data_IF_812794788884
#
_entry.id   IF_812794788884
#
_cell.length_a   1.000
_cell.length_b   1.000
_cell.length_c   1.000
_cell.angle_alpha   90.00
_cell.angle_beta   90.00
_cell.angle_gamma   90.00
#
_symmetry.space_group_name_H-M   'P 1'
#
loop_
_entity.id
_entity.type
_entity.pdbx_description
1 polymer ?
#
# COMPACT_ATOMS: atom_id res chain seq x y z
N UNK A 1 -36.02 -9.01 7.66
CA UNK A 1 -34.73 -9.02 6.75
C UNK A 1 -33.92 -8.22 7.21
N UNK A 2 -32.73 -8.63 7.92
CA UNK A 2 -31.69 -8.18 8.35
C UNK A 2 -30.42 -7.95 7.31
N UNK A 3 -30.20 -6.74 6.55
CA UNK A 3 -29.36 -6.37 5.92
C UNK A 3 -28.00 -6.51 5.79
N UNK A 4 -27.70 -7.79 5.24
CA UNK A 4 -26.12 -7.94 5.47
C UNK A 4 -25.15 -6.82 5.09
N UNK A 5 -24.76 -5.56 5.55
CA UNK A 5 -24.03 -4.75 5.74
C UNK A 5 -22.69 -5.43 6.07
N UNK A 6 -21.87 -5.57 5.12
CA UNK A 6 -20.65 -5.80 5.43
C UNK A 6 -19.67 -5.15 6.57
N UNK A 7 -19.07 -5.41 7.49
CA UNK A 7 -18.57 -4.86 8.46
C UNK A 7 -17.78 -3.64 7.99
N UNK A 8 -17.88 -2.05 8.86
CA UNK A 8 -17.29 -0.81 8.06
C UNK A 8 -15.86 -0.85 7.67
N UNK A 9 -14.71 -2.24 8.25
CA UNK A 9 -13.57 -2.13 7.12
C UNK A 9 -13.31 -2.96 6.20
N UNK A 10 -14.80 -3.71 5.69
CA UNK A 10 -14.80 -4.12 4.59
C UNK A 10 -15.06 -2.94 3.62
N UNK A 11 -15.77 -2.46 4.04
CA UNK A 11 -15.82 -1.00 2.86
C UNK A 11 -15.05 -0.48 3.04
N UNK A 12 -14.54 0.16 3.92
CA UNK A 12 -13.01 0.98 4.07
C UNK A 12 -11.80 0.35 2.83
N UNK A 13 -11.98 -1.27 2.81
CA UNK A 13 -10.45 -1.51 2.88
C UNK A 13 -10.84 -1.39 1.05
N UNK A 14 -11.81 -1.90 0.62
CA UNK A 14 -12.71 -1.68 -1.12
C UNK A 14 -12.41 -0.58 -1.68
N UNK A 15 -13.00 0.48 -0.66
CA UNK A 15 -12.78 2.00 -1.46
C UNK A 15 -11.15 2.14 -1.08
N UNK A 16 -10.42 2.07 -0.15
CA UNK A 16 -8.70 1.59 -0.22
C UNK A 16 -8.21 1.19 -1.21
N UNK A 17 -8.53 0.02 -1.79
CA UNK A 17 -8.05 -0.68 -2.92
C UNK A 17 -8.26 0.37 -4.13
N UNK A 18 -9.54 0.80 -4.39
CA UNK A 18 -9.78 1.41 -5.48
C UNK A 18 -9.13 2.68 -5.54
N UNK A 19 -9.05 3.81 -4.92
CA UNK A 19 -7.87 4.99 -4.37
C UNK A 19 -6.88 4.79 -4.71
N UNK A 20 -6.52 3.65 -3.83
CA UNK A 20 -4.82 3.09 -4.13
C UNK A 20 -4.82 3.13 -5.31
N UNK A 21 -5.87 1.99 -5.73
CA UNK A 21 -5.26 2.02 -7.78
C UNK A 21 -5.25 3.17 -8.54
N UNK A 22 -6.34 3.86 -8.34
CA UNK A 22 -6.75 5.23 -9.16
C UNK A 22 -5.39 5.88 -8.58
N UNK A 23 -5.03 6.43 -7.45
CA UNK A 23 -3.71 6.82 -7.48
C UNK A 23 -2.52 6.15 -8.18
N UNK A 24 -2.19 5.05 -7.79
CA UNK A 24 -1.16 4.77 -9.12
C UNK A 24 -1.44 4.98 -10.57
N UNK A 25 -2.26 4.64 -10.85
CA UNK A 25 -2.76 5.46 -12.54
C UNK A 25 -2.40 6.71 -12.49
N UNK A 26 -2.68 7.75 -11.62
CA UNK A 26 -2.36 9.16 -11.58
C UNK A 26 -1.18 9.30 -11.66
N UNK A 27 -0.49 9.20 -10.50
CA UNK A 27 1.23 9.26 -10.30
C UNK A 27 2.23 8.24 -11.55
N UNK A 28 1.39 7.28 -12.25
CA UNK A 28 2.14 7.22 -13.25
C UNK A 28 2.13 7.97 -14.03
N UNK A 29 0.92 8.51 -14.86
CA UNK A 29 0.74 9.66 -15.70
C UNK A 29 1.38 10.91 -15.59
N UNK A 30 1.47 11.60 -13.98
CA UNK A 30 2.10 13.01 -13.91
C UNK A 30 3.87 12.34 -14.33
N UNK A 31 3.97 11.77 -13.75
CA UNK A 31 5.48 11.38 -13.40
C UNK A 31 6.19 11.15 -14.98
N UNK A 32 5.49 10.36 -15.57
CA UNK A 32 5.59 10.62 -17.37
C UNK A 32 5.14 12.06 -17.97
N UNK A 33 4.14 12.67 -17.73
CA UNK A 33 3.90 13.78 -18.44
C UNK A 33 4.23 15.31 -18.03
N UNK A 34 4.68 15.52 -17.27
CA UNK A 34 4.82 17.29 -16.48
C UNK A 34 6.05 16.82 -15.16
N UNK A 35 5.60 16.08 -13.90
CA UNK A 35 6.33 16.43 -12.98
C UNK A 35 7.61 15.44 -12.31
N UNK A 36 8.69 15.65 -11.54
CA UNK A 36 9.76 14.65 -11.34
C UNK A 36 9.28 13.86 -10.41
N UNK A 37 9.71 12.56 -9.85
CA UNK A 37 9.03 11.49 -9.03
C UNK A 37 9.05 12.23 -7.48
N UNK A 38 10.42 13.01 -6.86
CA UNK A 38 10.04 14.01 -5.88
C UNK A 38 9.00 14.77 -5.95
N UNK A 39 8.74 15.68 -7.27
CA UNK A 39 7.52 16.87 -7.55
C UNK A 39 6.04 15.48 -7.22
N UNK A 40 6.23 14.87 -7.90
CA UNK A 40 4.62 14.21 -7.87
C UNK A 40 4.11 13.57 -6.06
N UNK A 41 5.15 13.01 -5.61
CA UNK A 41 5.27 12.38 -4.33
C UNK A 41 4.65 13.36 -3.23
N UNK A 42 5.93 14.61 -3.29
CA UNK A 42 5.23 15.91 -2.67
C UNK A 42 4.45 16.23 -2.56
N UNK A 43 3.75 16.71 -3.97
CA UNK A 43 2.17 17.07 -3.88
C UNK A 43 1.48 16.16 -3.41
N UNK A 44 1.12 15.11 -3.09
CA UNK A 44 0.06 14.11 -2.86
C UNK A 44 0.44 14.83 -0.72
N UNK A 45 1.72 14.94 -0.61
CA UNK A 45 1.27 15.37 0.90
C UNK A 45 0.64 16.77 0.91
N UNK A 46 1.20 17.72 0.70
CA UNK A 46 1.04 18.91 0.50
C UNK A 46 -0.48 19.26 0.23
N UNK A 47 -1.29 18.67 -0.78
CA UNK A 47 -2.52 18.85 -0.58
C UNK A 47 -3.25 17.95 0.41
N UNK A 48 -3.05 16.36 0.68
CA UNK A 48 -3.24 16.00 1.98
C UNK A 48 -3.37 16.53 3.26
N UNK A 49 -2.43 17.28 3.67
CA UNK A 49 -2.30 18.65 4.68
C UNK A 49 -3.23 19.11 5.30
N UNK A 50 -3.87 19.67 4.52
CA UNK A 50 -5.75 20.36 4.99
C UNK A 50 -6.40 19.49 5.24
N UNK A 51 -6.82 18.66 4.49
CA UNK A 51 -8.03 16.91 4.73
C UNK A 51 -7.21 16.52 6.34
N UNK A 52 -6.02 16.11 6.66
CA UNK A 52 -5.98 15.79 7.60
C UNK A 52 -5.51 16.29 9.03
N UNK A 53 -5.18 17.77 9.05
CA UNK A 53 -5.74 18.77 10.17
C UNK A 53 -7.52 18.94 9.84
N UNK A 54 -7.89 19.21 9.20
CA UNK A 54 -9.08 19.43 9.33
C UNK A 54 -10.19 18.23 10.25
N UNK A 55 -9.39 16.61 9.56
CA UNK A 55 -10.13 15.70 10.44
C UNK A 55 -9.26 15.56 11.41
N UNK A 56 -8.07 16.01 11.95
CA UNK A 56 -7.79 15.73 13.26
C UNK A 56 -8.66 16.62 14.16
N UNK A 57 -8.79 17.82 13.85
CA UNK A 57 -9.89 18.61 14.73
C UNK A 57 -10.92 18.82 14.51
N UNK A 58 -11.66 17.96 13.74
CA UNK A 58 -13.06 17.74 13.63
C UNK A 58 -13.15 16.51 14.63
N UNK A 59 -12.53 15.71 14.46
CA UNK A 59 -12.56 14.43 15.16
C UNK A 59 -12.42 14.64 16.62
N UNK A 60 -11.50 15.46 17.30
CA UNK A 60 -11.17 15.85 18.29
C UNK A 60 -12.74 16.93 19.03
N UNK A 61 -13.21 17.56 18.19
CA UNK A 61 -13.88 18.36 18.93
C UNK A 61 -15.17 17.63 18.66
N UNK A 62 -15.31 16.67 18.23
CA UNK A 62 -17.08 16.30 17.92
C UNK A 62 -16.82 14.76 18.94
N UNK A 63 -15.67 14.20 19.50
CA UNK A 63 -15.51 13.24 20.20
C UNK A 63 -14.99 13.81 21.50
N UNK A 64 -14.60 14.99 21.75
CA UNK A 64 -13.87 15.53 23.04
C UNK A 64 -12.93 15.02 23.52
N UNK A 65 -12.18 14.13 23.10
CA UNK A 65 -11.34 13.52 23.34
C UNK A 65 -9.77 14.56 23.52
N UNK A 66 -9.00 14.94 24.27
CA UNK A 66 -7.88 15.98 24.02
C UNK A 66 -6.79 14.98 22.97
N UNK A 67 -5.84 16.06 22.85
CA UNK A 67 -4.36 15.52 21.82
C UNK A 67 -3.85 14.98 23.15
N UNK A 68 -3.93 13.33 22.58
CA UNK A 68 -2.53 12.90 23.37
C UNK A 68 -1.61 13.23 23.49
N UNK A 69 -0.08 13.15 24.44
CA UNK A 69 0.86 13.42 24.77
C UNK A 69 1.50 12.76 23.66
N UNK A 70 2.53 13.80 22.63
CA UNK A 70 3.41 13.17 21.77
C UNK A 70 4.73 13.13 22.67
N UNK A 71 4.95 11.98 22.27
CA UNK A 71 6.12 11.29 23.31
C UNK A 71 7.37 11.81 22.54
N UNK A 72 8.89 11.47 22.65
CA UNK A 72 9.73 11.90 21.80
C UNK A 72 9.89 10.41 20.78
N UNK A 73 9.51 9.39 21.17
CA UNK A 73 8.86 7.94 20.73
C UNK A 73 8.13 8.12 19.43
N UNK A 74 6.91 9.27 19.93
CA UNK A 74 5.77 8.94 18.72
C UNK A 74 6.77 9.50 17.37
N UNK A 75 7.71 10.63 17.62
CA UNK A 75 8.01 11.39 16.40
C UNK A 75 9.20 10.35 16.14
N UNK A 76 10.08 9.60 16.84
CA UNK A 76 11.13 8.91 16.25
C UNK A 76 10.43 7.71 15.39
N UNK A 77 9.42 7.44 15.63
CA UNK A 77 8.73 6.26 15.10
C UNK A 77 8.12 7.09 13.51
N UNK A 78 7.24 7.83 13.75
CA UNK A 78 6.74 8.94 12.42
C UNK A 78 7.45 8.99 11.57
N UNK A 79 8.96 9.72 12.00
CA UNK A 79 10.20 10.40 11.02
C UNK A 79 10.66 8.96 10.08
N UNK A 80 11.16 7.74 11.13
CA UNK A 80 10.98 6.46 10.33
C UNK A 80 10.44 6.30 9.45
N UNK A 81 8.70 6.23 9.76
CA UNK A 81 8.28 5.54 8.88
C UNK A 81 7.51 6.67 7.84
N UNK A 82 7.53 7.51 8.22
CA UNK A 82 7.22 8.63 6.54
C UNK A 82 8.18 8.68 6.15
N UNK A 83 9.88 9.23 6.33
CA UNK A 83 10.53 8.65 5.86
C UNK A 83 10.82 7.55 4.64
N UNK A 84 10.63 6.31 5.07
CA UNK A 84 10.45 5.02 4.78
C UNK A 84 9.46 5.14 3.33
N UNK A 85 7.89 5.37 3.93
CA UNK A 85 7.28 5.84 2.89
C UNK A 85 7.27 6.13 1.71
N UNK A 86 7.84 7.43 1.61
CA UNK A 86 8.19 8.57 1.15
C UNK A 86 9.41 8.29 -0.08
N UNK A 87 10.24 7.33 0.64
CA UNK A 87 11.34 6.79 -0.18
C UNK A 87 10.68 5.63 -1.14
N UNK A 88 9.82 4.64 -0.16
CA UNK A 88 9.29 3.51 -1.06
C UNK A 88 8.57 4.49 -2.31
N UNK A 89 7.85 5.40 -2.14
CA UNK A 89 6.87 5.89 -3.28
C UNK A 89 7.62 6.06 -4.30
N UNK A 90 8.82 7.00 -4.27
CA UNK A 90 10.04 7.35 -4.96
C UNK A 90 10.78 6.31 -5.96
N UNK A 91 10.86 5.34 -5.17
CA UNK A 91 11.18 3.82 -5.97
C UNK A 91 10.30 3.54 -6.60
N UNK A 92 9.09 3.56 -6.21
CA UNK A 92 8.06 2.79 -7.25
C UNK A 92 7.42 3.52 -8.56
N UNK A 93 7.72 5.18 -8.51
CA UNK A 93 7.53 5.91 -9.27
C UNK A 93 8.88 5.87 -10.50
N UNK A 94 10.14 5.63 -10.03
CA UNK A 94 11.47 5.40 -10.60
C UNK A 94 11.41 3.81 -11.56
N UNK A 95 10.62 3.00 -11.11
CA UNK A 95 11.02 1.57 -11.43
C UNK A 95 9.51 1.92 -12.20
N UNK A 96 8.89 2.67 -12.44
CA UNK A 96 7.77 2.66 -14.07
C UNK A 96 8.53 3.51 -14.83
N UNK A 97 9.15 4.06 -14.89
CA UNK A 97 10.45 4.68 -15.80
C UNK A 97 11.32 3.74 -16.76
N UNK A 98 11.25 2.33 -16.06
CA UNK A 98 12.21 1.34 -16.58
C UNK A 98 11.49 0.79 -17.54
N UNK A 99 12.34 0.35 -18.32
CA UNK A 99 11.80 -0.92 -19.30
C UNK A 99 11.50 -2.11 -19.13
N UNK A 100 11.45 -2.90 -17.95
CA UNK A 100 11.12 -4.22 -17.26
C UNK A 100 10.61 -3.63 -15.83
N UNK A 101 9.18 -3.37 -16.29
CA UNK A 101 8.19 -3.61 -15.20
C UNK A 101 7.89 -4.29 -14.63
N UNK A 102 7.86 -5.47 -15.12
CA UNK A 102 7.48 -6.51 -14.98
C UNK A 102 8.52 -7.51 -13.58
N UNK A 103 9.57 -6.55 -13.99
CA UNK A 103 10.61 -7.32 -12.37
C UNK A 103 9.99 -6.27 -11.32
N UNK A 104 9.80 -5.24 -11.25
CA UNK A 104 9.61 -4.62 -9.97
C UNK A 104 8.32 -4.75 -9.53
N UNK A 105 7.18 -5.22 -10.58
CA UNK A 105 6.23 -5.95 -10.13
C UNK A 105 6.38 -6.88 -9.28
N UNK A 106 7.34 -8.20 -9.27
CA UNK A 106 7.65 -8.90 -8.43
C UNK A 106 8.15 -8.76 -7.60
N UNK A 107 9.27 -7.66 -7.61
CA UNK A 107 9.87 -7.51 -6.15
C UNK A 107 8.90 -7.18 -5.38
N UNK A 108 7.76 -5.72 -5.52
CA UNK A 108 6.39 -5.25 -4.69
C UNK A 108 5.86 -6.60 -4.25
N UNK A 109 5.60 -7.57 -4.69
CA UNK A 109 4.50 -8.17 -4.26
C UNK A 109 5.46 -9.26 -2.78
N UNK A 110 6.61 -9.32 -2.37
CA UNK A 110 7.03 -9.62 -1.53
C UNK A 110 6.72 -8.80 0.00
N UNK A 111 6.08 -8.07 -0.74
CA UNK A 111 5.38 -6.30 0.49
C UNK A 111 4.70 -7.42 1.12
N UNK A 112 3.78 -7.94 1.12
CA UNK A 112 3.02 -8.57 1.89
C UNK A 112 3.54 -9.53 2.74
N UNK A 113 4.10 -10.28 2.40
CA UNK A 113 5.58 -11.27 3.30
C UNK A 113 6.23 -10.56 4.24
N UNK A 114 6.68 -9.82 3.92
CA UNK A 114 7.43 -8.59 4.74
C UNK A 114 6.47 -7.96 5.89
N UNK A 115 5.65 -7.50 5.41
CA UNK A 115 4.73 -6.87 6.49
C UNK A 115 4.08 -7.90 7.75
N UNK A 116 3.97 -8.98 7.18
CA UNK A 116 3.83 -10.22 7.99
C UNK A 116 5.09 -10.27 8.52
N UNK A 117 6.52 -10.14 8.57
CA UNK A 117 7.25 -10.51 9.26
C UNK A 117 7.59 -9.35 10.19
N UNK A 118 7.72 -8.44 9.90
CA UNK A 118 7.82 -7.11 10.72
C UNK A 118 6.21 -6.60 11.53
N UNK A 119 5.31 -6.94 10.97
CA UNK A 119 4.28 -7.34 12.04
C UNK A 119 4.15 -8.36 13.64
N UNK A 120 4.66 -9.52 12.82
CA UNK A 120 5.08 -10.29 13.46
C UNK A 120 6.31 -9.67 14.64
N UNK A 121 7.13 -9.18 14.09
CA UNK A 121 8.45 -8.75 15.29
C UNK A 121 7.64 -7.61 15.99
N UNK A 122 7.65 -6.83 15.67
CA UNK A 122 7.22 -5.44 16.06
C UNK A 122 5.81 -5.06 16.66
N UNK A 123 5.02 -6.16 16.72
CA UNK A 123 3.71 -5.96 17.34
C UNK A 123 3.43 -7.07 18.14
N UNK A 124 4.41 -8.44 18.07
CA UNK A 124 4.00 -9.25 18.44
C UNK A 124 3.15 -10.32 17.57
N UNK A 125 2.00 -9.63 16.76
CA UNK A 125 1.04 -10.32 15.96
C UNK A 125 1.17 -10.79 15.21
N UNK A 126 1.48 -12.32 15.16
CA UNK A 126 1.40 -13.70 13.91
C UNK A 126 0.18 -13.27 12.94
N UNK A 127 0.07 -13.98 11.65
CA UNK A 127 -0.69 -14.56 11.17
C UNK A 127 -1.15 -15.97 11.29
N UNK A 128 -2.44 -16.48 11.55
CA UNK A 128 -2.37 -17.97 11.33
C UNK A 128 -2.24 -18.14 10.18
N UNK A 129 -2.21 -19.53 10.59
CA UNK A 129 -1.81 -20.86 9.50
C UNK A 129 -3.11 -20.72 7.80
N UNK A 130 -4.10 -20.08 8.31
CA UNK A 130 -4.72 -19.91 7.45
C UNK A 130 -5.06 -18.82 6.47
N UNK A 131 -4.44 -17.48 7.48
CA UNK A 131 -4.26 -16.44 7.46
C UNK A 131 -3.03 -16.13 6.14
N UNK A 132 -2.29 -17.63 6.56
CA UNK A 132 -0.80 -17.18 6.15
C UNK A 132 -1.35 -17.91 4.15
N UNK A 133 -1.52 -18.72 4.47
CA UNK A 133 -2.64 -19.27 3.03
C UNK A 133 -3.11 -18.88 2.35
N UNK A 134 -3.83 -17.79 2.69
CA UNK A 134 -5.13 -16.58 2.29
C UNK A 134 -4.18 -15.48 1.73
N UNK A 135 -2.74 -15.13 1.96
CA UNK A 135 -1.58 -14.34 1.62
C UNK A 135 -1.34 -15.22 0.91
N UNK A 136 -0.77 -16.63 0.52
CA UNK A 136 -0.09 -17.54 -0.52
C UNK A 136 -0.90 -17.29 -1.66
N UNK A 137 -2.31 -17.80 -1.02
CA UNK A 137 -3.22 -17.55 -2.54
C UNK A 137 -3.30 -16.14 -3.18
N UNK A 138 -3.25 -15.54 -2.47
CA UNK A 138 -3.42 -13.92 -3.13
C UNK A 138 -1.90 -13.58 -3.72
N UNK A 139 -0.81 -14.20 -3.78
CA UNK A 139 0.23 -14.19 -4.58
C UNK A 139 0.28 -14.76 -5.67
N UNK A 140 0.31 -15.70 -5.35
CA UNK A 140 -0.33 -16.91 -6.75
C UNK A 140 -1.43 -16.20 -7.83
N UNK A 141 -2.26 -15.65 -7.42
CA UNK A 141 -3.22 -15.14 -8.26
C UNK A 141 -2.63 -13.91 -8.41
N UNK A 142 -1.61 -13.06 -8.31
CA UNK A 142 -1.08 -11.55 -8.36
C UNK A 142 0.20 -12.42 -9.61
N UNK A 143 1.06 -13.68 -9.40
CA UNK A 143 1.54 -14.06 -10.16
C UNK A 143 1.44 -14.54 -11.72
N UNK A 144 -0.01 -15.04 -11.27
CA UNK A 144 -0.99 -14.94 -12.70
C UNK A 144 -1.38 -14.30 -13.59
N UNK A 145 -1.70 -13.01 -12.85
CA UNK A 145 -1.76 -11.90 -13.91
C UNK A 145 -0.91 -10.93 -13.78
N UNK A 146 0.45 -11.19 -13.34
CA UNK A 146 1.65 -10.51 -14.07
C UNK A 146 2.23 -11.19 -14.93
N UNK A 147 2.21 -12.15 -15.63
CA UNK A 147 2.54 -12.78 -17.37
C UNK A 147 2.25 -11.72 -18.30
N UNK A 148 3.02 -11.25 -18.78
CA UNK A 148 2.85 -9.96 -19.50
C UNK A 148 2.00 -10.35 -21.08
N UNK A 149 1.72 -9.06 -21.88
CA UNK A 149 1.22 -9.58 -23.08
C UNK A 149 1.49 -10.38 -23.90
N UNK A 150 2.99 -10.97 -23.78
CA UNK A 150 3.59 -12.20 -24.99
C UNK A 150 4.30 -13.43 -23.89
N UNK A 151 3.71 -13.43 -23.11
CA UNK A 151 4.09 -14.52 -21.70
C UNK A 151 3.18 -15.74 -22.10
N UNK A 152 4.10 -17.22 -22.73
CA UNK A 152 2.97 -18.19 -22.58
C UNK A 152 2.61 -18.13 -20.95
N UNK A 153 1.59 -18.10 -20.39
CA UNK A 153 1.35 -18.08 -19.04
C UNK A 153 1.91 -19.40 -18.15
N UNK A 154 2.45 -18.61 -17.26
CA UNK A 154 2.99 -20.11 -16.60
C UNK A 154 2.01 -21.26 -16.34
N UNK A 155 2.12 -22.35 -16.80
CA UNK A 155 1.35 -23.69 -17.41
C UNK A 155 1.94 -24.21 -15.79
N UNK A 156 0.60 -24.97 -15.36
CA UNK A 156 0.85 -25.89 -14.00
C UNK A 156 2.20 -27.27 -14.50
N UNK A 157 2.10 -27.10 -16.10
CA UNK A 157 2.96 -27.91 -16.92
C UNK A 157 4.33 -28.16 -16.36
N UNK A 158 4.93 -26.49 -16.61
CA UNK A 158 6.17 -26.60 -16.31
C UNK A 158 6.87 -27.00 -15.07
N UNK A 159 6.33 -27.15 -14.13
CA UNK A 159 6.72 -27.50 -13.06
C UNK A 159 6.88 -29.16 -12.70
N UNK A 160 6.47 -29.47 -14.02
CA UNK A 160 6.33 -31.04 -14.22
C UNK A 160 7.94 -31.43 -14.81
N UNK A 161 8.65 -31.00 -15.29
CA UNK A 161 9.79 -31.37 -15.72
C UNK A 161 11.46 -31.11 -14.99
#
# INVERSE_FOLDING_TARGET
>A
MNYVIPDLWILVTLAAAVFQTGRFMLQKYLATATLSAAGATFSRFLYSAPFIVAGLVGYLGLTGTALPVMLPEFWAYGLIGGTAQILATICVVLLFKQRNFAVGITFKKTEVILTVLVGWMVLGEGVTLLGFSAIGLGVVGLLLLSGGANAKGFAVRDLRN
#
